data_IF_043325929840
#
_entry.id   IF_043325929840
#
_cell.length_a   1.000
_cell.length_b   1.000
_cell.length_c   1.000
_cell.angle_alpha   90.00
_cell.angle_beta   90.00
_cell.angle_gamma   90.00
#
_symmetry.space_group_name_H-M   'P 1'
#
loop_
_entity.id
_entity.type
_entity.pdbx_description
1 polymer ?
#
# COMPACT_ATOMS: atom_id res chain seq x y z
N UNK A 1 -11.88 39.39 -19.17
CA UNK A 1 -11.47 39.44 -18.28
C UNK A 1 -11.51 37.59 -17.72
N UNK A 2 -10.81 37.13 -18.15
CA UNK A 2 -10.22 35.61 -17.90
C UNK A 2 -9.95 35.81 -16.23
N UNK A 3 -10.46 35.36 -15.37
CA UNK A 3 -10.42 35.05 -13.53
C UNK A 3 -9.02 34.70 -13.13
N UNK A 4 -8.12 36.15 -12.90
CA UNK A 4 -6.55 35.96 -12.28
C UNK A 4 -6.24 34.76 -11.43
N UNK A 5 -7.27 33.88 -11.16
CA UNK A 5 -7.69 32.71 -9.92
C UNK A 5 -7.26 31.29 -10.50
N UNK A 6 -7.72 31.14 -11.77
CA UNK A 6 -7.59 29.92 -12.66
C UNK A 6 -6.11 29.82 -13.11
N UNK A 7 -5.34 31.30 -13.41
CA UNK A 7 -4.13 31.38 -13.83
C UNK A 7 -2.99 30.92 -12.68
N UNK A 8 -3.43 31.40 -11.20
CA UNK A 8 -2.78 30.98 -10.19
C UNK A 8 -2.25 29.56 -9.79
N UNK A 9 -3.88 28.33 -9.88
CA UNK A 9 -4.04 27.19 -9.64
C UNK A 9 -3.01 26.58 -10.52
N UNK A 10 -3.22 27.01 -11.80
CA UNK A 10 -2.09 26.22 -13.18
C UNK A 10 -0.72 26.00 -12.69
N UNK A 11 -0.20 28.08 -12.40
CA UNK A 11 1.04 27.97 -12.25
C UNK A 11 1.68 27.22 -10.82
N UNK A 12 1.44 26.72 -10.05
CA UNK A 12 1.62 26.12 -8.52
C UNK A 12 1.73 24.84 -8.99
N UNK A 13 1.03 24.22 -9.98
CA UNK A 13 0.66 22.65 -9.77
C UNK A 13 1.68 22.27 -11.36
N UNK A 14 2.17 23.39 -11.94
CA UNK A 14 3.42 22.92 -13.26
C UNK A 14 4.35 23.14 -12.89
N UNK A 15 5.05 22.62 -11.11
CA UNK A 15 6.49 22.19 -10.88
C UNK A 15 6.56 21.23 -10.34
N UNK A 16 7.25 20.33 -10.36
CA UNK A 16 7.61 19.15 -9.56
C UNK A 16 9.08 19.93 -9.06
N UNK A 17 9.24 19.03 -7.51
CA UNK A 17 10.13 19.54 -6.65
C UNK A 17 11.32 20.60 -6.88
N UNK A 18 11.90 19.75 -8.16
CA UNK A 18 13.11 20.39 -8.75
C UNK A 18 12.66 21.48 -9.75
N UNK A 19 11.69 22.01 -10.18
CA UNK A 19 11.29 23.31 -10.15
C UNK A 19 10.65 22.74 -12.16
N UNK A 20 11.07 21.76 -12.70
CA UNK A 20 10.54 21.35 -14.09
C UNK A 20 9.15 21.85 -14.53
N UNK A 21 8.79 22.23 -15.39
CA UNK A 21 7.41 22.27 -16.10
C UNK A 21 7.11 20.55 -16.57
N UNK A 22 6.01 20.14 -15.42
CA UNK A 22 5.48 18.60 -15.94
C UNK A 22 4.09 18.90 -16.39
N UNK A 23 3.97 18.04 -17.70
CA UNK A 23 2.46 17.95 -18.17
C UNK A 23 2.27 16.70 -17.46
N UNK A 24 0.90 17.12 -16.59
CA UNK A 24 -0.10 16.03 -16.37
C UNK A 24 -0.39 14.99 -17.10
N UNK A 25 0.38 13.92 -16.89
CA UNK A 25 -0.52 12.73 -18.07
C UNK A 25 -1.98 12.32 -17.35
N UNK A 26 -2.77 12.75 -17.82
CA UNK A 26 -4.26 12.37 -17.81
C UNK A 26 -4.53 11.01 -17.97
N UNK A 27 -4.19 10.11 -18.37
CA UNK A 27 -3.94 8.51 -18.66
C UNK A 27 -3.63 8.03 -17.02
N UNK A 28 -1.85 8.62 -16.84
CA UNK A 28 -1.37 8.13 -15.37
C UNK A 28 -2.59 8.44 -14.24
N UNK A 29 -2.68 9.98 -14.00
CA UNK A 29 -4.09 10.22 -13.29
C UNK A 29 -4.92 9.51 -12.85
N UNK A 30 -5.58 9.52 -14.04
CA UNK A 30 -6.66 8.01 -14.00
C UNK A 30 -6.17 6.83 -12.70
N UNK A 31 -5.05 6.12 -13.72
CA UNK A 31 -4.40 4.90 -13.14
C UNK A 31 -4.29 5.33 -11.64
N UNK A 32 -3.57 6.47 -11.51
CA UNK A 32 -3.68 6.70 -9.68
C UNK A 32 -4.62 6.84 -9.46
N UNK A 33 -5.86 7.45 -9.94
CA UNK A 33 -6.83 7.71 -8.93
C UNK A 33 -7.25 6.12 -8.63
N UNK A 34 -7.45 5.43 -9.47
CA UNK A 34 -8.21 4.17 -9.01
C UNK A 34 -6.97 2.74 -8.48
N UNK A 35 -5.83 3.00 -8.44
CA UNK A 35 -5.25 2.53 -7.60
C UNK A 35 -5.10 3.11 -5.66
N UNK A 36 -5.21 4.23 -6.19
CA UNK A 36 -5.64 4.88 -4.82
C UNK A 36 -7.03 4.52 -4.06
N UNK A 37 -7.81 4.44 -4.48
CA UNK A 37 -9.23 3.75 -4.19
C UNK A 37 -9.21 2.55 -4.08
N UNK A 38 -8.46 1.74 -4.61
CA UNK A 38 -8.63 -0.06 -4.27
C UNK A 38 -7.87 -0.11 -3.16
N UNK A 39 -6.47 0.42 -3.29
CA UNK A 39 -5.61 0.17 -2.24
C UNK A 39 -6.11 0.95 -0.75
N UNK A 40 -7.19 1.85 -0.76
CA UNK A 40 -7.36 2.03 0.91
C UNK A 40 -8.69 0.98 1.20
N UNK A 41 -9.46 0.54 -0.12
CA UNK A 41 -10.68 -0.38 -0.02
C UNK A 41 -10.30 -1.90 0.69
N UNK A 42 -9.02 -2.50 -0.25
CA UNK A 42 -8.63 -3.51 0.43
C UNK A 42 -7.38 -3.36 1.75
N UNK A 43 -7.04 -2.49 2.15
CA UNK A 43 -6.20 -2.17 3.64
C UNK A 43 -7.61 -2.05 4.49
N UNK A 44 -8.62 -1.49 4.36
CA UNK A 44 -9.62 -1.21 5.13
C UNK A 44 -10.06 -2.70 5.68
N UNK A 45 -10.94 -3.36 4.54
CA UNK A 45 -11.25 -4.64 4.19
C UNK A 45 -10.39 -5.71 4.64
N UNK A 46 -9.17 -5.43 5.12
CA UNK A 46 -8.53 -6.42 5.12
C UNK A 46 -8.24 -5.93 7.18
N UNK A 47 -8.31 -4.66 7.72
CA UNK A 47 -8.02 -4.51 9.17
C UNK A 47 -9.40 -5.04 9.37
N UNK A 48 -10.29 -4.74 8.87
CA UNK A 48 -11.85 -5.45 9.55
C UNK A 48 -11.94 -6.81 9.40
N UNK A 49 -11.25 -7.73 8.44
CA UNK A 49 -11.08 -8.77 8.64
C UNK A 49 -9.46 -9.73 9.83
N UNK A 50 -9.04 -8.79 9.93
CA UNK A 50 -8.16 -8.76 11.08
C UNK A 50 -8.59 -8.90 12.67
N UNK A 51 -9.45 -7.63 12.74
CA UNK A 51 -10.39 -7.57 13.75
C UNK A 51 -9.61 -7.76 14.89
N UNK A 52 -9.57 -8.12 16.40
CA UNK A 52 -9.33 -8.03 17.78
C UNK A 52 -7.25 -8.33 17.19
N UNK A 53 -7.53 -9.14 16.40
CA UNK A 53 -5.75 -9.55 16.31
C UNK A 53 -5.00 -8.38 15.78
N UNK A 54 -5.78 -7.39 14.93
CA UNK A 54 -5.01 -5.83 14.76
C UNK A 54 -4.16 -5.24 15.41
N UNK A 55 -3.37 -5.19 15.73
CA UNK A 55 -2.11 -4.51 16.39
C UNK A 55 -0.68 -3.52 15.85
N UNK A 56 -0.48 -2.05 16.20
CA UNK A 56 0.25 -1.28 15.61
C UNK A 56 1.64 -2.26 15.86
N UNK A 57 2.03 -2.51 16.96
CA UNK A 57 3.33 -3.61 17.34
C UNK A 57 3.71 -4.93 16.18
N UNK A 58 4.61 -4.92 15.87
CA UNK A 58 5.12 -5.93 14.94
C UNK A 58 4.69 -7.44 15.33
N UNK A 59 4.90 -7.46 16.80
CA UNK A 59 4.46 -9.03 17.56
C UNK A 59 3.14 -9.10 17.18
N UNK A 60 2.83 -10.48 17.27
CA UNK A 60 1.35 -10.69 17.52
C UNK A 60 0.91 -10.80 18.91
N UNK A 61 -0.08 -10.69 19.10
CA UNK A 61 -0.98 -11.04 20.40
C UNK A 61 -0.78 -11.84 20.65
N UNK A 62 -0.42 -12.42 22.11
CA UNK A 62 -0.40 -13.36 23.08
C UNK A 62 -1.63 -14.23 23.25
N UNK A 63 -2.62 -14.14 22.94
CA UNK A 63 -4.08 -14.83 22.70
C UNK A 63 -4.86 -14.17 20.78
N UNK A 64 -3.44 -14.20 20.08
CA UNK A 64 -4.22 -13.78 18.69
C UNK A 64 -4.18 -15.25 17.82
N UNK A 65 -5.56 -14.98 16.95
CA UNK A 65 -5.67 -16.45 16.67
C UNK A 65 -5.31 -16.11 14.46
N UNK A 66 -4.72 -17.51 14.14
CA UNK A 66 -4.20 -17.47 12.33
C UNK A 66 -5.11 -16.88 11.33
N UNK A 67 -5.58 -15.57 11.23
CA UNK A 67 -6.78 -15.40 10.14
C UNK A 67 -6.04 -15.91 8.95
N UNK A 68 -6.88 -16.55 8.52
CA UNK A 68 -6.80 -17.19 7.05
C UNK A 68 -7.84 -17.15 5.81
N UNK A 69 -9.09 -16.64 6.48
CA UNK A 69 -10.23 -16.17 5.49
C UNK A 69 -10.28 -15.05 4.61
N UNK A 70 -10.97 -14.73 3.92
CA UNK A 70 -11.58 -13.50 2.96
C UNK A 70 -9.76 -13.24 2.25
N UNK A 71 -9.39 -11.86 2.25
CA UNK A 71 -8.28 -11.50 1.41
C UNK A 71 -6.88 -12.19 2.14
N UNK A 72 -6.98 -12.89 3.49
CA UNK A 72 -5.38 -13.53 4.01
C UNK A 72 -5.43 -15.00 3.49
N UNK A 73 -6.45 -15.29 2.52
CA UNK A 73 -6.32 -16.25 1.70
C UNK A 73 -5.45 -16.40 0.65
N UNK A 74 -5.63 -15.38 -0.22
CA UNK A 74 -5.05 -14.93 -0.93
C UNK A 74 -3.57 -14.29 -1.15
N UNK A 75 -3.18 -13.45 0.02
CA UNK A 75 -1.84 -12.66 0.48
C UNK A 75 -1.75 -12.76 1.68
N UNK A 76 -0.90 -12.78 2.25
CA UNK A 76 -0.22 -12.74 3.86
C UNK A 76 -0.59 -11.57 4.26
N UNK A 77 0.01 -10.21 3.76
CA UNK A 77 -0.10 -9.30 4.04
C UNK A 77 -1.10 -8.30 3.55
N UNK A 78 -2.45 -8.17 3.33
CA UNK A 78 -3.23 -8.26 2.51
C UNK A 78 -3.68 -5.98 3.30
N UNK A 79 -2.98 -5.50 4.07
CA UNK A 79 -3.06 -4.35 4.54
C UNK A 79 -1.81 -3.59 3.84
N UNK A 80 -0.93 -4.04 3.74
CA UNK A 80 0.31 -3.42 3.10
C UNK A 80 0.37 -3.33 1.70
N UNK A 81 -0.43 -4.30 1.18
CA UNK A 81 -0.80 -4.31 -0.10
C UNK A 81 -1.59 -3.33 -0.49
N UNK A 82 -2.68 -2.74 0.58
CA UNK A 82 -3.32 -2.05 -0.09
C UNK A 82 -2.55 -0.84 0.29
N UNK A 83 -1.72 -0.81 1.21
CA UNK A 83 -0.72 1.20 1.35
C UNK A 83 0.08 1.28 0.39
N UNK A 84 0.28 -0.02 -0.03
CA UNK A 84 1.51 0.18 -1.45
C UNK A 84 0.55 0.84 -2.55
N UNK A 85 -0.54 0.05 -2.50
CA UNK A 85 -1.17 0.57 -3.95
C UNK A 85 -1.73 1.87 -3.68
N UNK A 86 -2.01 2.47 -2.57
CA UNK A 86 -2.20 3.84 -2.11
C UNK A 86 -1.22 4.80 -2.48
N UNK A 87 0.28 4.25 -1.89
CA UNK A 87 1.22 4.90 -2.16
C UNK A 87 1.35 5.31 -3.58
N UNK A 88 1.72 3.94 -4.41
CA UNK A 88 1.63 4.50 -5.74
C UNK A 88 0.67 5.15 -6.60
N UNK A 89 -0.74 5.04 -6.11
CA UNK A 89 -1.57 5.76 -6.57
C UNK A 89 -1.75 7.42 -6.12
N UNK A 90 -1.07 7.61 -5.36
CA UNK A 90 -0.55 8.97 -4.73
C UNK A 90 0.46 9.34 -5.64
N UNK A 91 1.07 8.77 -6.07
CA UNK A 91 2.57 9.09 -6.82
C UNK A 91 2.17 8.81 -8.39
N UNK A 92 0.99 8.09 -9.02
CA UNK A 92 0.21 8.80 -10.24
C UNK A 92 -0.69 9.39 -10.30
N UNK A 93 -1.21 9.96 -9.13
CA UNK A 93 -2.09 11.65 -8.97
C UNK A 93 -0.98 12.53 -9.28
N UNK A 94 0.17 13.00 -8.41
CA UNK A 94 0.43 14.48 -8.52
C UNK A 94 1.99 13.98 -9.19
N UNK A 95 2.28 12.86 -9.75
CA UNK A 95 3.16 12.63 -10.90
C UNK A 95 4.80 13.37 -11.22
N UNK A 96 5.04 13.37 -9.72
CA UNK A 96 6.00 13.89 -9.22
C UNK A 96 7.16 12.51 -8.49
N UNK A 97 8.74 12.89 -8.98
CA UNK A 97 9.58 12.07 -8.50
C UNK A 97 9.40 11.96 -7.31
N UNK A 98 9.66 12.75 -6.34
CA UNK A 98 9.72 12.81 -5.00
C UNK A 98 8.71 11.56 -4.49
N UNK A 99 7.02 11.67 -5.08
CA UNK A 99 6.03 11.02 -4.51
C UNK A 99 6.41 9.41 -4.88
N UNK A 100 7.02 9.45 -6.33
CA UNK A 100 7.83 7.84 -6.51
C UNK A 100 8.26 7.36 -5.72
N UNK A 101 9.73 8.04 -5.41
CA UNK A 101 10.79 7.59 -4.52
C UNK A 101 9.91 7.34 -2.99
N UNK A 102 9.15 7.88 -2.77
CA UNK A 102 8.74 7.76 -1.20
C UNK A 102 7.63 6.78 -1.18
N UNK A 103 6.72 6.27 -2.52
CA UNK A 103 6.18 4.68 -2.57
C UNK A 103 7.22 3.68 -2.62
N UNK A 104 8.45 3.72 -3.28
CA UNK A 104 9.56 2.82 -3.88
C UNK A 104 9.95 2.30 -1.65
N UNK A 105 10.40 3.73 -1.35
CA UNK A 105 10.94 3.47 0.35
C UNK A 105 10.03 2.61 0.90
N UNK A 106 8.30 3.02 0.75
CA UNK A 106 7.85 1.91 1.68
C UNK A 106 7.17 0.81 0.83
N UNK A 107 7.21 0.61 0.02
CA UNK A 107 7.71 -0.81 -0.84
C UNK A 107 8.43 -1.60 0.18
N UNK A 108 9.77 -0.94 -0.08
CA UNK A 108 10.96 -1.75 0.60
C UNK A 108 10.53 -1.66 2.29
N UNK A 109 10.41 -0.78 2.70
CA UNK A 109 10.28 -0.88 4.45
C UNK A 109 9.06 -2.25 4.66
N UNK A 110 7.81 -2.17 3.68
CA UNK A 110 6.85 -3.39 4.06
C UNK A 110 7.57 -4.43 3.74
N UNK A 111 8.04 -4.57 2.84
CA UNK A 111 8.87 -6.11 1.97
C UNK A 111 9.44 -6.74 3.20
N UNK A 112 10.86 -5.74 3.97
CA UNK A 112 11.21 -6.14 5.32
C UNK A 112 10.68 -6.29 6.18
N UNK A 113 9.53 -5.25 6.64
CA UNK A 113 8.99 -5.51 7.61
C UNK A 113 8.23 -6.93 7.73
N UNK A 114 7.72 -6.95 6.85
CA UNK A 114 6.89 -8.54 6.68
C UNK A 114 7.81 -9.72 6.39
N UNK A 115 8.94 -9.75 6.28
CA UNK A 115 9.80 -10.66 6.54
C UNK A 115 10.26 -10.96 8.16
N UNK A 116 9.98 -9.72 8.99
CA UNK A 116 10.20 -9.61 10.26
C UNK A 116 9.13 -10.62 11.17
N UNK A 117 8.23 -10.16 10.41
CA UNK A 117 6.80 -10.20 11.01
C UNK A 117 6.52 -12.22 10.56
N UNK A 118 6.78 -12.77 9.78
CA UNK A 118 6.80 -13.77 9.30
C UNK A 118 7.53 -15.29 10.20
N UNK A 119 8.74 -14.37 10.67
CA UNK A 119 9.81 -15.03 11.73
C UNK A 119 8.69 -15.16 12.57
N UNK A 120 7.99 -14.36 13.41
CA UNK A 120 7.36 -13.91 14.68
C UNK A 120 6.30 -15.04 14.45
N UNK A 121 5.38 -15.09 13.15
CA UNK A 121 4.47 -15.91 13.32
C UNK A 121 4.61 -17.27 13.14
N UNK A 122 5.85 -17.65 12.46
CA UNK A 122 6.18 -19.28 12.07
C UNK A 122 6.53 -19.62 13.64
N UNK A 123 7.31 -19.36 14.40
CA UNK A 123 7.81 -19.10 16.17
C UNK A 123 6.44 -19.50 16.92
N UNK A 124 5.40 -18.92 16.72
CA UNK A 124 4.21 -18.73 17.63
C UNK A 124 3.09 -19.89 16.86
N UNK A 125 2.58 -20.45 15.90
CA UNK A 125 2.27 -20.56 15.35
C UNK A 125 2.37 -21.69 14.29
N UNK A 126 2.59 -22.92 14.38
CA UNK A 126 2.97 -23.83 13.86
C UNK A 126 2.19 -24.44 12.51
N UNK A 127 1.43 -24.14 12.47
CA UNK A 127 0.37 -24.15 10.86
C UNK A 127 0.97 -23.20 10.09
N UNK A 128 1.76 -21.98 10.61
CA UNK A 128 1.72 -20.92 9.97
C UNK A 128 3.01 -21.56 8.32
N UNK A 129 3.55 -22.45 8.63
CA UNK A 129 4.39 -22.72 7.77
C UNK A 129 4.06 -23.32 6.59
N UNK A 130 2.56 -24.32 7.10
CA UNK A 130 1.77 -24.78 5.70
C UNK A 130 0.88 -23.12 4.79
N UNK A 131 0.41 -22.29 6.22
CA UNK A 131 -0.07 -21.43 5.25
C UNK A 131 0.78 -20.71 4.20
N UNK A 132 2.46 -20.75 4.71
CA UNK A 132 3.13 -19.80 3.65
C UNK A 132 3.55 -20.50 2.27
N UNK A 133 3.43 -21.59 1.96
CA UNK A 133 3.07 -22.23 1.07
C UNK A 133 2.43 -22.17 0.31
N UNK A 134 1.04 -22.21 0.59
CA UNK A 134 -0.14 -21.86 0.00
C UNK A 134 -0.67 -20.52 -0.71
N UNK A 135 0.29 -19.37 -0.08
CA UNK A 135 -0.41 -18.23 -0.11
C UNK A 135 0.89 -17.48 -0.58
N UNK A 136 0.62 -16.20 -1.04
CA UNK A 136 1.43 -14.93 -1.44
C UNK A 136 1.70 -14.24 -0.47
N UNK A 137 2.82 -13.55 -0.34
CA UNK A 137 3.83 -12.54 1.05
C UNK A 137 2.80 -10.94 0.78
N UNK A 138 2.74 -10.16 -0.65
CA UNK A 138 2.22 -9.12 -0.68
C UNK A 138 1.66 -9.16 -1.64
N UNK A 139 2.19 -9.43 -3.05
CA UNK A 139 1.25 -8.83 -4.18
C UNK A 139 0.46 -10.33 -4.53
N UNK A 140 -0.53 -9.84 -4.64
CA UNK A 140 -1.74 -11.66 -5.17
C UNK A 140 -1.41 -11.93 -6.37
N UNK A 141 -0.68 -13.67 -6.24
CA UNK A 141 -0.76 -14.57 -7.63
C UNK A 141 1.10 -14.56 -8.12
N UNK A 142 1.58 -13.57 -7.72
CA UNK A 142 3.23 -12.84 -7.91
C UNK A 142 4.28 -12.91 -6.53
N UNK A 143 4.17 -12.45 -5.89
CA UNK A 143 5.07 -12.44 -4.48
C UNK A 143 4.05 -12.43 -3.00
#
# INVERSE_FOLDING_TARGET
HYPLRRQRQMCIRDRDLLGLPTKVNQTLWWIGQILFYLGITIAIWAAILLGPNLTPLPKPKQNGELIRTGLYRFVRHPIYFGVILVCFGWAGIEQTLYTLVLAIILLIFFDLKSRQEEIWLTEKFSEYAEYKITTKKLIPFVY
#
